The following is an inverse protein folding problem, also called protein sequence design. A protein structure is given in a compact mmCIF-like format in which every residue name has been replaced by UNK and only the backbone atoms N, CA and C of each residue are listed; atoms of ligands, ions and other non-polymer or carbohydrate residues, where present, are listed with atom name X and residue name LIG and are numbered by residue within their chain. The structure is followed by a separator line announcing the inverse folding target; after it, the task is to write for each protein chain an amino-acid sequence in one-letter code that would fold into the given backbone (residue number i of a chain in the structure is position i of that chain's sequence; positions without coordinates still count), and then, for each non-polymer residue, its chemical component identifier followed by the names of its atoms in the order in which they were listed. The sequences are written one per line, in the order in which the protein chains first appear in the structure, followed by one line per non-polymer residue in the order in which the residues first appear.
data_IF_264378493474
#
_entry.id   IF_264378493474
#
_cell.length_a   1.000
_cell.length_b   1.000
_cell.length_c   1.000
_cell.angle_alpha   90.00
_cell.angle_beta   90.00
_cell.angle_gamma   90.00
#
_symmetry.space_group_name_H-M   'P 1'
#
loop_
_entity.id
_entity.type
_entity.pdbx_description
1 polymer ?
#
# COMPACT_ATOMS: atom_id res chain seq x y z
N UNK A 1 -14.60 3.22 -78.80
CA UNK A 1 -14.11 3.68 -78.19
C UNK A 1 -14.49 4.18 -77.00
N UNK A 2 -15.47 3.57 -75.61
CA UNK A 2 -16.40 3.85 -74.55
C UNK A 2 -15.58 3.39 -73.71
N UNK A 3 -14.89 2.42 -73.28
CA UNK A 3 -14.22 1.54 -72.52
C UNK A 3 -13.26 1.66 -71.31
N UNK A 4 -12.30 2.74 -72.08
CA UNK A 4 -11.02 3.36 -71.33
C UNK A 4 -11.52 4.56 -69.75
N UNK A 5 -12.33 4.59 -70.03
CA UNK A 5 -12.58 5.92 -68.76
C UNK A 5 -13.43 5.56 -67.65
N UNK A 6 -13.88 4.03 -67.94
CA UNK A 6 -14.91 3.84 -66.58
C UNK A 6 -13.73 2.98 -66.03
N UNK A 7 -12.46 2.20 -66.08
CA UNK A 7 -11.76 1.59 -65.61
C UNK A 7 -11.00 2.56 -64.47
N UNK A 8 -10.53 3.74 -65.22
CA UNK A 8 -9.16 4.70 -64.26
C UNK A 8 -10.21 5.17 -62.94
N UNK A 9 -11.63 5.54 -63.24
CA UNK A 9 -12.57 5.81 -62.11
C UNK A 9 -12.42 5.45 -60.64
N UNK A 10 -12.90 3.41 -61.30
CA UNK A 10 -12.73 2.93 -59.93
C UNK A 10 -11.45 2.39 -59.36
N UNK A 11 -10.32 2.72 -59.87
CA UNK A 11 -8.94 2.84 -58.57
C UNK A 11 -8.60 3.52 -58.05
N UNK A 12 -8.62 4.91 -58.67
CA UNK A 12 -9.04 6.38 -57.46
C UNK A 12 -10.05 6.03 -56.66
N UNK A 13 -10.98 5.42 -56.53
CA UNK A 13 -12.06 5.12 -55.63
C UNK A 13 -11.48 4.06 -54.38
N UNK A 14 -10.93 3.15 -54.78
CA UNK A 14 -10.28 2.01 -54.25
C UNK A 14 -9.11 2.57 -53.14
N UNK A 15 -8.36 3.42 -53.85
CA UNK A 15 -6.97 3.90 -53.24
C UNK A 15 -7.27 4.83 -52.07
N UNK A 16 -8.51 5.89 -52.30
CA UNK A 16 -9.20 6.75 -50.88
C UNK A 16 -10.02 5.80 -50.14
N UNK A 17 -10.37 4.97 -50.39
CA UNK A 17 -11.13 3.96 -49.36
C UNK A 17 -9.57 2.95 -48.45
N UNK A 18 -8.30 2.87 -48.98
CA UNK A 18 -7.81 2.65 -47.94
C UNK A 18 -6.68 3.23 -47.26
N UNK A 19 -6.71 4.92 -47.66
CA UNK A 19 -6.64 5.80 -47.09
C UNK A 19 -7.19 5.97 -45.77
N UNK A 20 -8.47 6.06 -45.83
CA UNK A 20 -9.60 6.53 -44.18
C UNK A 20 -9.07 5.48 -43.56
N UNK A 21 -8.56 4.29 -43.45
CA UNK A 21 -8.44 3.27 -42.60
C UNK A 21 -7.37 3.11 -41.90
N UNK A 22 -6.43 3.76 -42.19
CA UNK A 22 -5.07 3.90 -41.73
C UNK A 22 -4.95 5.18 -40.81
N UNK A 23 -5.70 6.00 -40.41
CA UNK A 23 -5.92 7.07 -39.50
C UNK A 23 -6.78 6.97 -38.13
N UNK A 24 -7.73 5.67 -38.04
CA UNK A 24 -8.34 5.25 -37.41
C UNK A 24 -7.68 4.05 -36.39
N UNK A 25 -6.64 3.39 -36.48
CA UNK A 25 -5.90 2.07 -35.96
C UNK A 25 -5.04 3.09 -35.20
N UNK A 26 -4.23 4.20 -35.27
CA UNK A 26 -3.29 4.28 -34.34
C UNK A 26 -3.65 4.67 -33.35
N UNK A 27 -4.85 5.10 -33.25
CA UNK A 27 -5.31 5.65 -31.84
C UNK A 27 -5.93 4.76 -30.46
N UNK A 28 -5.63 3.62 -31.22
CA UNK A 28 -4.90 2.24 -30.11
C UNK A 28 -3.92 2.25 -29.25
N UNK A 29 -2.90 2.68 -29.85
CA UNK A 29 -1.08 1.85 -29.33
C UNK A 29 -0.88 2.88 -28.33
N UNK A 30 -1.24 4.36 -28.24
CA UNK A 30 -0.79 5.08 -27.15
C UNK A 30 -1.44 6.28 -26.79
N UNK A 31 -2.89 6.00 -25.41
CA UNK A 31 -3.21 6.66 -25.16
C UNK A 31 -2.96 7.95 -24.91
N UNK A 32 -1.91 7.36 -23.83
CA UNK A 32 -0.68 8.37 -23.16
C UNK A 32 -0.03 9.57 -24.18
N UNK A 33 0.26 9.15 -24.94
CA UNK A 33 0.80 10.17 -25.65
C UNK A 33 -0.09 11.17 -27.04
N UNK A 34 -1.32 10.62 -26.84
CA UNK A 34 -2.20 11.51 -27.53
C UNK A 34 -3.09 11.93 -26.57
N UNK A 35 -3.52 11.75 -25.31
CA UNK A 35 -3.60 13.21 -24.43
C UNK A 35 -2.30 14.03 -24.40
N UNK A 36 -1.18 14.07 -24.31
CA UNK A 36 -0.25 14.57 -23.79
C UNK A 36 0.10 15.56 -25.80
N UNK A 37 -0.47 14.75 -26.16
CA UNK A 37 -0.15 15.97 -28.04
C UNK A 37 -1.84 16.49 -27.56
N UNK A 38 -2.64 16.67 -27.26
CA UNK A 38 -3.81 16.97 -27.35
C UNK A 38 -3.51 18.30 -26.34
N UNK A 39 -3.00 18.05 -25.04
CA UNK A 39 -2.55 19.32 -24.12
C UNK A 39 -1.84 20.17 -24.53
N UNK A 40 -0.79 19.85 -25.33
CA UNK A 40 0.23 20.39 -26.16
C UNK A 40 -0.44 21.60 -27.44
N UNK A 41 -1.19 20.79 -27.74
CA UNK A 41 -2.40 21.46 -29.06
C UNK A 41 -3.49 22.49 -28.23
N UNK A 42 -3.75 22.19 -26.66
CA UNK A 42 -4.42 22.99 -25.93
C UNK A 42 -3.57 24.34 -25.53
N UNK A 43 -2.41 24.07 -25.52
CA UNK A 43 -1.54 24.91 -24.70
C UNK A 43 -1.29 26.05 -26.26
N UNK A 44 -0.95 25.61 -27.40
CA UNK A 44 -0.69 26.52 -28.07
C UNK A 44 -2.32 27.23 -28.88
N UNK A 45 -3.37 26.43 -28.73
CA UNK A 45 -4.61 27.29 -28.84
C UNK A 45 -4.94 28.19 -27.72
N UNK A 46 -4.69 27.84 -26.33
CA UNK A 46 -4.37 28.90 -25.76
C UNK A 46 -3.46 30.60 -25.70
N UNK A 47 -2.31 29.94 -26.38
CA UNK A 47 -1.44 30.80 -26.31
C UNK A 47 -1.57 32.07 -27.58
N UNK A 48 -2.09 31.15 -28.84
CA UNK A 48 -2.97 32.01 -30.23
C UNK A 48 -4.04 32.17 -29.90
N UNK A 49 -5.13 32.45 -28.45
CA UNK A 49 -5.77 33.60 -28.08
C UNK A 49 -7.23 32.84 -28.56
N UNK A 50 -7.38 31.44 -29.02
CA UNK A 50 -8.53 30.41 -28.77
C UNK A 50 -8.63 29.83 -27.74
N UNK A 51 -9.84 30.72 -26.61
CA UNK A 51 -9.81 29.63 -25.66
C UNK A 51 -10.93 28.39 -25.70
N UNK A 52 -12.00 28.78 -26.76
CA UNK A 52 -12.96 27.53 -26.72
C UNK A 52 -12.27 26.28 -27.45
N UNK A 53 -11.44 26.66 -28.22
CA UNK A 53 -10.21 25.21 -28.53
C UNK A 53 -9.77 24.72 -27.85
N UNK A 54 -8.80 25.34 -26.88
CA UNK A 54 -8.41 25.07 -26.09
C UNK A 54 -8.88 24.31 -24.73
N UNK A 55 -10.11 24.61 -24.70
CA UNK A 55 -11.03 24.01 -23.67
C UNK A 55 -11.18 22.72 -23.91
N UNK A 56 -11.67 22.73 -25.15
CA UNK A 56 -12.09 21.23 -25.94
C UNK A 56 -10.91 20.32 -26.48
N UNK A 57 -10.03 20.89 -26.95
CA UNK A 57 -8.74 19.85 -26.51
C UNK A 57 -8.60 19.37 -24.84
N UNK A 58 -8.28 20.28 -24.08
CA UNK A 58 -8.17 20.20 -22.95
C UNK A 58 -9.17 18.94 -22.15
N UNK A 59 -10.47 18.91 -22.43
CA UNK A 59 -11.40 18.73 -22.67
C UNK A 59 -10.78 16.76 -22.61
N UNK A 60 -11.02 16.78 -23.74
CA UNK A 60 -10.68 15.70 -24.75
C UNK A 60 -9.59 14.84 -24.13
N UNK A 61 -8.05 15.53 -23.89
CA UNK A 61 -7.32 14.88 -23.17
C UNK A 61 -7.85 14.59 -21.68
N UNK A 62 -8.17 15.16 -20.95
CA UNK A 62 -8.85 14.79 -19.62
C UNK A 62 -9.33 13.73 -19.80
N UNK A 63 -10.67 13.33 -20.74
CA UNK A 63 -11.20 12.24 -20.75
C UNK A 63 -10.73 10.86 -21.28
N UNK A 64 -9.55 11.14 -22.34
CA UNK A 64 -8.72 10.14 -22.31
C UNK A 64 -7.92 9.45 -21.02
N UNK A 65 -7.65 10.37 -20.32
CA UNK A 65 -6.60 10.10 -18.85
C UNK A 65 -7.56 9.75 -18.09
N UNK A 66 -8.68 10.24 -17.49
CA UNK A 66 -9.79 9.04 -17.00
C UNK A 66 -10.08 7.96 -16.99
N UNK A 67 -10.61 7.59 -19.11
CA UNK A 67 -10.36 6.30 -19.20
C UNK A 67 -8.72 5.34 -18.74
N UNK A 68 -7.90 6.02 -18.78
CA UNK A 68 -6.78 5.10 -18.92
C UNK A 68 -6.64 5.05 -17.36
N UNK A 69 -6.79 5.93 -16.36
CA UNK A 69 -6.92 6.06 -14.81
C UNK A 69 -8.42 5.20 -14.66
N UNK A 70 -9.27 5.07 -14.98
CA UNK A 70 -9.81 3.96 -14.79
C UNK A 70 -9.84 3.05 -15.48
N UNK A 71 -8.96 2.34 -16.45
CA UNK A 71 -8.72 1.45 -16.48
C UNK A 71 -7.04 0.43 -15.39
N UNK A 72 -6.50 1.88 -15.33
CA UNK A 72 -5.38 1.48 -14.25
C UNK A 72 -5.62 0.82 -13.17
N UNK A 73 -6.92 1.82 -12.43
CA UNK A 73 -7.15 1.90 -10.82
C UNK A 73 -7.54 0.18 -11.17
N UNK A 74 -8.38 -0.15 -12.31
CA UNK A 74 -8.86 -1.58 -11.65
C UNK A 74 -7.64 -2.53 -11.69
N UNK A 75 -6.65 -2.41 -11.97
CA UNK A 75 -4.97 -3.31 -12.28
C UNK A 75 -4.11 -2.92 -11.47
N UNK A 76 -4.66 -2.28 -10.26
CA UNK A 76 -3.15 -1.90 -9.57
C UNK A 76 -3.86 -1.74 -7.90
N UNK A 77 -3.29 -2.22 -6.99
CA UNK A 77 -3.63 -1.46 -5.61
C UNK A 77 -2.65 -0.20 -5.56
N UNK A 78 -3.54 0.68 -5.26
CA UNK A 78 -3.30 2.03 -5.15
C UNK A 78 -1.81 2.38 -4.60
N UNK A 79 -0.61 3.10 -4.48
CA UNK A 79 0.15 3.85 -3.91
C UNK A 79 -0.48 3.89 -1.82
N UNK A 80 0.07 3.11 -0.96
CA UNK A 80 -0.67 3.29 -0.23
C UNK A 80 -0.77 4.59 0.74
N UNK A 81 -1.87 4.47 1.11
CA UNK A 81 -2.51 5.55 1.92
C UNK A 81 -1.78 5.01 3.49
N UNK A 82 -0.83 5.61 4.01
CA UNK A 82 0.24 5.54 4.74
C UNK A 82 -0.15 6.77 6.07
N UNK A 83 -0.76 7.59 5.11
CA UNK A 83 -1.50 9.04 5.65
C UNK A 83 -1.68 8.86 7.07
N UNK A 84 -2.70 7.27 7.28
CA UNK A 84 -2.99 7.33 8.63
C UNK A 84 -3.13 6.61 9.25
N UNK A 85 -1.92 5.56 8.93
CA UNK A 85 -1.37 4.41 9.86
C UNK A 85 -0.22 5.43 10.77
N UNK A 86 -0.05 5.50 12.27
CA UNK A 86 0.52 5.49 13.28
C UNK A 86 1.88 5.08 12.84
N UNK A 87 3.25 5.97 12.14
CA UNK A 87 4.37 5.45 11.76
C UNK A 87 5.03 4.25 12.38
N UNK A 88 4.55 4.10 13.60
CA UNK A 88 5.91 3.06 13.86
C UNK A 88 4.76 1.87 15.01
N UNK A 89 3.76 1.81 14.62
CA UNK A 89 2.81 0.51 15.67
C UNK A 89 3.42 -0.65 14.85
N UNK A 90 4.40 -1.39 15.87
CA UNK A 90 5.01 -2.50 15.33
C UNK A 90 4.43 -3.88 15.54
N UNK A 91 4.22 -4.79 15.58
CA UNK A 91 3.13 -5.53 15.97
C UNK A 91 1.80 -6.65 15.17
N UNK A 92 1.47 -7.73 15.49
CA UNK A 92 0.26 -8.21 15.14
C UNK A 92 -1.10 -7.83 14.97
N UNK A 93 -1.26 -7.08 15.78
CA UNK A 93 -2.49 -6.20 15.85
C UNK A 93 -2.43 -5.05 14.51
N UNK A 94 -1.19 -4.69 14.41
CA UNK A 94 -1.04 -3.58 13.50
C UNK A 94 -0.89 -4.02 12.34
N UNK A 95 -0.50 -5.31 11.83
CA UNK A 95 -0.64 -6.34 10.62
C UNK A 95 -2.16 -6.16 10.10
N UNK A 96 -2.69 -6.90 11.18
CA UNK A 96 -4.03 -6.85 11.22
C UNK A 96 -5.10 -5.88 10.93
N UNK A 97 -4.81 -4.52 11.28
CA UNK A 97 -5.39 -3.41 11.04
C UNK A 97 -4.83 -3.52 9.35
N UNK A 98 -3.85 -3.35 8.89
CA UNK A 98 -3.36 -3.13 7.12
C UNK A 98 -4.09 -3.64 6.39
N UNK A 99 -4.63 -5.74 7.08
CA UNK A 99 -4.91 -6.54 6.28
C UNK A 99 -6.40 -5.82 6.38
N UNK A 100 -7.08 -5.19 6.96
CA UNK A 100 -8.79 -4.99 7.12
C UNK A 100 -8.94 -3.91 6.00
N UNK A 101 -7.98 -2.56 6.54
CA UNK A 101 -7.96 -1.13 5.75
C UNK A 101 -7.75 -1.70 4.09
N UNK A 102 -6.98 -2.80 3.66
CA UNK A 102 -7.26 -3.70 2.43
C UNK A 102 -8.12 -4.00 1.84
N UNK A 103 -8.66 -4.83 2.74
CA UNK A 103 -9.77 -5.20 2.45
C UNK A 103 -11.42 -4.43 2.41
N UNK A 104 -10.91 -2.96 3.37
CA UNK A 104 -12.04 -2.15 2.71
C UNK A 104 -12.20 -1.54 1.78
N UNK A 105 -10.51 -0.93 0.87
CA UNK A 105 -10.56 -0.89 -0.14
C UNK A 105 -10.92 -1.49 -1.46
N UNK A 106 -10.80 -3.04 -1.44
CA UNK A 106 -11.55 -3.81 -2.41
C UNK A 106 -12.95 -3.90 -2.43
N UNK A 107 -13.69 -3.66 -0.90
CA UNK A 107 -14.68 -3.52 -0.60
C UNK A 107 -15.46 -2.39 -1.42
N UNK A 108 -14.85 -1.08 -1.56
CA UNK A 108 -14.89 0.21 -1.78
C UNK A 108 -14.91 0.19 -3.27
N UNK A 109 -13.74 -0.75 -3.58
CA UNK A 109 -13.53 -0.76 -5.45
C UNK A 109 -14.62 -1.75 -6.31
N UNK A 110 -15.74 -2.72 -5.21
CA UNK A 110 -16.27 -3.42 -6.08
C UNK A 110 -17.38 -2.84 -5.78
N UNK A 111 -17.53 -1.85 -5.41
CA UNK A 111 -18.92 -1.04 -5.35
C UNK A 111 -19.56 -1.66 -3.88
N UNK A 112 -18.95 -2.29 -2.93
CA UNK A 112 -19.80 -3.27 -1.86
C UNK A 112 -19.87 -2.42 -0.51
N UNK A 113 -20.29 -1.16 -0.72
CA UNK A 113 -20.70 -0.16 0.10
C UNK A 113 -21.50 -0.65 1.45
N UNK A 114 -22.31 -1.38 1.91
CA UNK A 114 -22.79 -1.73 2.90
C UNK A 114 -21.75 -2.87 3.79
N UNK A 115 -21.21 -4.05 3.01
CA UNK A 115 -19.92 -4.69 3.50
C UNK A 115 -18.96 -4.10 4.34
N UNK A 116 -18.58 -3.04 3.28
CA UNK A 116 -17.96 -1.69 3.94
C UNK A 116 -17.44 -0.77 5.12
N UNK A 117 -19.10 -0.85 5.05
CA UNK A 117 -19.11 -0.15 6.34
C UNK A 117 -19.12 -0.94 7.49
N UNK A 118 -19.46 -2.38 7.36
CA UNK A 118 -19.07 -2.87 8.70
C UNK A 118 -17.60 -2.77 9.02
N UNK A 119 -16.92 -3.56 7.68
CA UNK A 119 -15.57 -3.33 7.56
C UNK A 119 -14.79 -2.57 8.36
N UNK A 120 -15.29 -1.01 8.09
CA UNK A 120 -14.94 0.07 8.44
C UNK A 120 -14.86 0.58 9.86
N UNK A 121 -16.48 -0.41 10.30
CA UNK A 121 -16.53 -0.10 12.10
C UNK A 121 -15.24 -0.80 12.54
N UNK A 122 -14.83 -1.99 12.06
CA UNK A 122 -14.18 -2.70 12.94
C UNK A 122 -12.50 -2.02 12.83
N UNK A 123 -12.39 -1.50 11.70
CA UNK A 123 -11.10 -1.26 11.53
C UNK A 123 -10.85 0.23 12.43
N UNK A 124 -12.20 1.00 12.56
CA UNK A 124 -12.23 1.99 12.97
C UNK A 124 -12.25 1.73 14.96
N UNK A 125 -12.32 0.60 15.28
CA UNK A 125 -12.62 0.17 16.63
C UNK A 125 -11.19 -0.37 17.07
N UNK A 126 -10.28 -1.05 16.06
CA UNK A 126 -9.38 -1.48 16.08
C UNK A 126 -8.23 -0.61 16.01
N UNK A 127 -8.23 0.52 15.73
CA UNK A 127 -7.47 1.77 15.54
C UNK A 127 -7.67 2.64 16.81
N UNK A 128 -8.43 2.56 17.20
CA UNK A 128 -8.94 3.28 18.87
C UNK A 128 -7.98 2.92 19.82
N UNK A 129 -7.92 0.79 19.91
CA UNK A 129 -7.64 0.04 21.01
C UNK A 129 -6.23 0.15 20.78
N UNK A 130 -5.50 -0.04 19.52
CA UNK A 130 -3.98 0.32 19.05
C UNK A 130 -3.39 1.90 19.50
N UNK A 131 -4.00 2.70 19.04
CA UNK A 131 -3.75 4.11 19.72
C UNK A 131 -3.89 3.92 21.05
N UNK A 132 -4.91 3.69 21.86
CA UNK A 132 -4.73 3.49 23.59
C UNK A 132 -3.56 2.96 23.96
N UNK A 133 -3.30 1.57 23.38
CA UNK A 133 -1.68 0.89 23.98
C UNK A 133 -0.68 1.73 23.26
N UNK A 134 -0.74 2.15 22.46
CA UNK A 134 0.24 2.97 22.21
C UNK A 134 0.38 3.89 23.28
N UNK A 135 -0.58 4.98 24.01
CA UNK A 135 -0.26 5.86 24.42
C UNK A 135 -0.09 4.98 26.16
N UNK A 136 -0.79 4.39 26.16
CA UNK A 136 -0.24 3.29 27.43
C UNK A 136 1.20 3.09 27.59
N UNK A 137 2.12 2.57 26.78
CA UNK A 137 3.35 2.04 26.11
C UNK A 137 3.91 3.05 25.83
N UNK A 138 3.58 4.19 25.28
CA UNK A 138 4.34 5.68 25.53
C UNK A 138 4.44 6.66 26.65
N UNK A 139 3.34 6.16 27.61
CA UNK A 139 2.84 7.00 29.35
C UNK A 139 4.17 5.90 29.84
N UNK A 140 4.30 4.71 29.82
CA UNK A 140 5.20 3.80 30.16
C UNK A 140 6.26 3.86 29.86
N UNK A 141 6.78 4.40 28.85
CA UNK A 141 8.50 4.64 28.62
C UNK A 141 8.59 6.44 28.62
N UNK A 142 7.58 7.51 28.83
CA UNK A 142 8.10 8.69 29.20
C UNK A 142 7.97 9.27 30.40
N UNK A 143 7.46 7.43 31.39
CA UNK A 143 8.57 8.11 32.68
C UNK A 143 9.63 8.14 32.50
N UNK A 144 10.30 9.31 33.27
CA UNK A 144 11.96 9.57 33.24
C UNK A 144 12.17 7.80 33.40
N UNK A 145 13.26 7.46 32.62
CA UNK A 145 14.25 6.43 33.70
C UNK A 145 15.02 7.07 34.85
N UNK A 146 13.84 7.13 35.37
CA UNK A 146 13.92 6.58 37.03
C UNK A 146 14.38 5.73 37.25
N UNK A 147 16.36 5.38 37.31
CA UNK A 147 16.53 4.32 37.91
C UNK A 147 15.61 3.71 38.96
N UNK A 148 15.31 2.42 38.49
CA UNK A 148 14.92 1.32 39.22
C UNK A 148 15.17 1.57 40.66
N UNK A 149 14.27 1.84 41.62
CA UNK A 149 14.08 1.43 42.97
C UNK A 149 13.37 0.22 43.25
N UNK A 150 14.08 -0.81 42.09
CA UNK A 150 13.96 -1.92 42.47
C UNK A 150 15.47 -2.94 43.12
N UNK A 151 16.35 -2.35 43.54
CA UNK A 151 17.72 -2.99 43.14
C UNK A 151 17.87 -3.18 44.66
N UNK A 152 16.51 -3.67 45.65
CA UNK A 152 17.22 -4.16 46.95
C UNK A 152 16.43 -5.82 47.15
N UNK A 153 15.63 -5.78 46.02
CA UNK A 153 15.01 -6.88 46.14
C UNK A 153 14.94 -8.36 45.36
N UNK A 154 15.57 -7.54 44.12
CA UNK A 154 15.92 -9.19 43.02
C UNK A 154 17.52 -9.42 43.35
N UNK A 155 17.88 -8.57 43.92
CA UNK A 155 19.76 -8.41 44.69
C UNK A 155 19.42 -9.62 45.68
N UNK A 156 18.54 -9.79 46.78
CA UNK A 156 18.14 -10.01 47.96
C UNK A 156 17.80 -11.65 47.15
N UNK A 157 16.89 -12.00 46.63
CA UNK A 157 16.67 -13.07 45.59
C UNK A 157 17.64 -14.06 44.80
N UNK A 158 18.60 -13.39 44.24
CA UNK A 158 19.56 -13.58 43.39
C UNK A 158 20.89 -13.87 44.60
N UNK A 159 21.10 -13.34 45.71
CA UNK A 159 21.68 -14.30 46.72
C UNK A 159 21.25 -14.80 47.03
N UNK A 160 20.33 -15.01 48.01
CA UNK A 160 19.31 -16.15 48.35
C UNK A 160 19.62 -17.92 47.23
N UNK A 161 19.42 -17.67 45.55
CA UNK A 161 19.37 -18.41 44.86
C UNK A 161 21.04 -19.12 44.93
N UNK A 162 22.01 -17.93 45.18
CA UNK A 162 23.29 -18.35 44.90
C UNK A 162 23.35 -19.19 46.30
N UNK A 163 23.22 -18.81 47.37
CA UNK A 163 23.83 -20.15 48.26
C UNK A 163 22.95 -21.80 48.70
N UNK A 164 21.49 -21.18 47.89
CA UNK A 164 20.61 -22.42 47.77
C UNK A 164 21.94 -23.29 46.69
N UNK A 165 22.50 -22.83 45.61
CA UNK A 165 23.39 -23.48 44.86
C UNK A 165 24.53 -23.84 45.45
N UNK A 166 25.32 -22.99 46.61
CA UNK A 166 26.56 -23.77 47.17
C UNK A 166 26.07 -24.56 47.92
N UNK A 167 24.95 -24.88 48.70
CA UNK A 167 24.56 -25.70 49.65
C UNK A 167 24.04 -26.88 49.09
N UNK A 168 23.96 -27.20 47.56
CA UNK A 168 23.14 -27.74 46.90
C UNK A 168 25.22 -28.55 46.43
N UNK A 169 25.88 -28.09 45.98
CA UNK A 169 27.07 -28.34 45.25
C UNK A 169 27.73 -28.88 46.46
N UNK A 170 27.82 -28.61 48.19
CA UNK A 170 28.60 -29.74 48.97
C UNK A 170 27.91 -30.49 49.57
N UNK A 171 26.17 -30.61 49.16
CA UNK A 171 26.14 -31.92 49.49
C UNK A 171 25.95 -32.77 47.91
N UNK A 172 26.38 -32.55 47.34
CA UNK A 172 26.93 -33.69 46.01
C UNK A 172 27.89 -33.75 46.69
N UNK A 173 29.24 -33.04 46.78
CA UNK A 173 30.25 -33.27 46.98
C UNK A 173 30.30 -34.06 48.00
N UNK A 174 29.08 -33.82 49.49
CA UNK A 174 29.49 -35.18 50.60
C UNK A 174 29.46 -36.25 49.54
N UNK A 175 28.10 -36.45 49.16
CA UNK A 175 27.62 -37.15 48.48
C UNK A 175 28.62 -38.45 47.83
N UNK A 176 29.34 -37.23 46.93
CA UNK A 176 30.57 -38.41 46.51
C UNK A 176 31.65 -38.74 46.99
N UNK A 177 31.51 -37.53 48.02
CA UNK A 177 33.02 -38.53 49.38
C UNK A 177 32.46 -39.62 49.76
N UNK A 178 31.41 -39.41 50.00
CA UNK A 178 30.69 -40.80 51.05
C UNK A 178 30.76 -42.40 50.37
N UNK A 179 30.32 -42.03 48.25
CA UNK A 179 30.32 -42.83 47.89
C UNK A 179 31.72 -43.47 47.53
N UNK A 180 32.84 -42.78 47.32
CA UNK A 180 34.26 -42.70 47.24
C UNK A 180 35.35 -43.37 48.64
N UNK A 181 34.14 -43.35 49.62
CA UNK A 181 34.81 -44.28 50.85
C UNK A 181 34.51 -45.21 51.04
N UNK A 182 33.23 -45.62 50.40
CA UNK A 182 32.30 -46.56 50.84
C UNK A 182 32.52 -47.77 49.46
N UNK A 183 32.85 -47.33 48.67
CA UNK A 183 33.85 -48.20 47.17
C UNK A 183 35.07 -48.66 47.98
N UNK A 184 35.33 -49.92 48.38
CA UNK A 184 36.27 -50.63 48.58
C UNK A 184 37.62 -51.24 47.31
#
# INVERSE_FOLDING_TARGET
MKTLTLTTLTTLALLALLAGIASAEEAKQHPKEEAARLMERARDAKAAGRPDEARELAQQAERIQAELREREGAKKPGPHPDKHLPPHAKGPEAERLRHIMQALEHLHAAGLHEPARHVEEIARNMRRELEERMKHEHAATQKPKEKHPQAPKDHAELEEMRQQMRRMAEQIEQLRAELHKKAP
#
